data_IF_752558140375
#
_entry.id   IF_752558140375
#
_cell.length_a   1.000
_cell.length_b   1.000
_cell.length_c   1.000
_cell.angle_alpha   90.00
_cell.angle_beta   90.00
_cell.angle_gamma   90.00
#
_symmetry.space_group_name_H-M   'P 1'
#
loop_
_entity.id
_entity.type
_entity.pdbx_description
1 polymer ?
#
# COMPACT_ATOMS: atom_id res chain seq x y z
N UNK A 1 24.30 3.48 69.26
CA UNK A 1 24.41 3.91 67.73
C UNK A 1 24.97 2.95 66.24
N UNK A 2 25.67 2.45 66.38
CA UNK A 2 26.27 1.96 65.28
C UNK A 2 25.54 0.46 64.99
N UNK A 3 24.33 0.08 65.74
CA UNK A 3 23.42 -1.00 65.21
C UNK A 3 22.35 -0.72 64.62
N UNK A 4 21.83 0.09 64.99
CA UNK A 4 20.78 0.87 64.39
C UNK A 4 20.66 1.08 62.70
N UNK A 5 21.89 1.78 62.69
CA UNK A 5 22.44 2.12 61.19
C UNK A 5 22.34 1.17 60.48
N UNK A 6 22.95 -0.28 60.79
CA UNK A 6 23.02 -1.48 60.20
C UNK A 6 21.75 -1.99 59.77
N UNK A 7 20.61 -1.90 60.64
CA UNK A 7 19.27 -2.35 60.43
C UNK A 7 18.64 -1.42 59.37
N UNK A 8 18.79 -0.09 59.37
CA UNK A 8 18.08 0.57 58.43
C UNK A 8 18.98 0.40 56.81
N UNK A 9 20.14 0.25 56.81
CA UNK A 9 20.75 0.12 55.54
C UNK A 9 20.19 -1.08 55.38
N UNK A 10 19.51 -2.62 55.85
CA UNK A 10 19.11 -3.65 55.35
C UNK A 10 18.29 -3.69 54.67
N UNK A 11 17.15 -2.71 55.93
CA UNK A 11 15.95 -2.56 55.32
C UNK A 11 15.83 -1.81 53.76
N UNK A 12 16.69 -0.47 53.62
CA UNK A 12 16.66 0.24 52.91
C UNK A 12 16.84 -1.02 51.45
N UNK A 13 18.16 -1.74 51.37
CA UNK A 13 18.77 -2.59 50.49
C UNK A 13 17.49 -3.58 50.05
N UNK A 14 16.47 -4.11 51.12
CA UNK A 14 15.45 -5.00 50.52
C UNK A 14 13.85 -4.38 49.94
N UNK A 15 13.74 -3.11 50.34
CA UNK A 15 13.05 -2.69 49.86
C UNK A 15 13.39 -1.62 48.16
N UNK A 16 14.68 -1.86 47.87
CA UNK A 16 15.38 -1.37 46.63
C UNK A 16 14.80 -2.57 45.76
N UNK A 17 14.96 -3.66 46.44
CA UNK A 17 15.32 -5.34 45.30
C UNK A 17 13.71 -5.34 45.27
N UNK A 18 12.52 -4.75 45.87
CA UNK A 18 11.06 -5.21 45.98
C UNK A 18 10.06 -4.30 44.71
N UNK A 19 10.45 -3.18 43.89
CA UNK A 19 10.49 -2.08 43.31
C UNK A 19 10.65 -1.82 42.06
N UNK A 20 10.75 -3.37 40.99
CA UNK A 20 10.83 -3.47 40.15
C UNK A 20 9.72 -3.60 39.27
N UNK A 21 8.39 -3.39 40.06
CA UNK A 21 6.98 -3.48 39.33
C UNK A 21 6.01 -1.99 39.63
N UNK A 22 6.98 -0.83 38.93
CA UNK A 22 6.07 -0.12 38.67
C UNK A 22 5.33 -0.10 37.62
N UNK A 23 3.86 0.35 37.91
CA UNK A 23 2.78 0.17 36.64
C UNK A 23 3.15 0.57 35.52
N UNK A 24 3.84 -0.51 34.58
CA UNK A 24 4.67 0.14 33.37
C UNK A 24 4.31 -0.85 32.07
N UNK A 25 4.01 -1.02 31.15
CA UNK A 25 4.24 -1.56 30.53
C UNK A 25 5.35 -2.10 29.57
N UNK A 26 5.46 -3.70 29.94
CA UNK A 26 6.99 -3.84 29.53
C UNK A 26 7.01 -5.29 28.87
N UNK A 27 8.08 -4.85 27.91
CA UNK A 27 7.60 -6.21 26.42
C UNK A 27 8.44 -7.38 27.67
N UNK A 28 7.58 -8.83 27.97
CA UNK A 28 8.56 -9.83 28.13
C UNK A 28 8.66 -10.81 27.19
N UNK A 29 9.98 -10.19 26.78
CA UNK A 29 10.49 -11.45 25.43
C UNK A 29 10.12 -12.64 25.84
N UNK A 30 9.65 -13.64 25.12
CA UNK A 30 10.19 -15.39 25.70
C UNK A 30 10.99 -15.29 25.07
N UNK A 31 11.80 -16.77 25.19
CA UNK A 31 13.23 -17.28 24.56
C UNK A 31 12.65 -17.24 23.01
N UNK A 32 13.49 -17.86 21.72
CA UNK A 32 13.13 -17.42 20.37
C UNK A 32 12.15 -17.99 19.09
N UNK A 33 11.29 -18.79 20.09
CA UNK A 33 9.90 -18.97 20.05
C UNK A 33 9.37 -19.17 21.51
N UNK A 34 7.80 -18.58 21.47
CA UNK A 34 7.15 -18.83 22.50
C UNK A 34 5.67 -18.73 22.15
N UNK A 35 4.49 -19.43 23.10
CA UNK A 35 3.14 -19.16 23.20
C UNK A 35 2.64 -17.94 23.89
N UNK A 36 2.13 -16.99 23.45
CA UNK A 36 1.43 -15.98 23.99
C UNK A 36 0.19 -16.03 23.45
N UNK A 37 -0.85 -16.28 24.64
CA UNK A 37 -2.42 -16.55 24.44
C UNK A 37 -2.96 -17.14 22.90
N UNK A 38 -2.14 -18.36 22.76
CA UNK A 38 -2.16 -19.34 21.55
C UNK A 38 -1.80 -19.05 20.30
N UNK A 39 -1.03 -17.60 20.35
CA UNK A 39 -0.52 -17.68 19.28
C UNK A 39 1.12 -17.81 19.52
N UNK A 40 1.64 -17.87 18.20
CA UNK A 40 3.02 -18.07 18.03
C UNK A 40 3.70 -17.05 17.99
N UNK A 41 4.74 -16.63 18.88
CA UNK A 41 5.95 -15.49 18.83
C UNK A 41 7.13 -15.82 18.15
N UNK A 42 7.75 -15.20 16.99
CA UNK A 42 8.38 -15.26 16.66
C UNK A 42 9.71 -13.95 17.14
N UNK A 43 10.83 -13.81 17.43
CA UNK A 43 11.83 -12.56 17.60
C UNK A 43 12.58 -12.72 16.31
N UNK A 44 12.87 -11.61 16.00
CA UNK A 44 13.90 -11.11 15.05
C UNK A 44 14.81 -10.00 15.60
N UNK A 45 16.12 -9.85 15.25
CA UNK A 45 17.07 -8.77 15.43
C UNK A 45 17.28 -7.84 14.33
N UNK A 46 16.77 -6.94 14.27
CA UNK A 46 17.15 -5.56 13.40
C UNK A 46 18.35 -5.29 13.01
N UNK A 47 19.17 -5.15 14.18
CA UNK A 47 20.68 -4.61 14.14
C UNK A 47 21.33 -5.65 14.00
N UNK A 48 20.61 -6.39 13.62
CA UNK A 48 21.63 -8.31 13.50
C UNK A 48 21.57 -8.32 11.64
N UNK A 49 20.89 -7.26 11.09
CA UNK A 49 20.14 -7.57 9.40
C UNK A 49 18.74 -8.50 9.01
N UNK A 50 18.34 -8.84 10.47
CA UNK A 50 17.35 -9.66 10.00
C UNK A 50 16.12 -8.78 10.01
N UNK A 51 15.84 -8.42 8.66
CA UNK A 51 15.04 -7.07 8.33
C UNK A 51 13.57 -7.74 8.14
N UNK A 52 13.33 -9.04 9.00
CA UNK A 52 12.15 -10.14 7.74
C UNK A 52 12.27 -9.83 6.48
N UNK A 53 11.66 -11.41 6.33
CA UNK A 53 11.27 -11.10 5.06
C UNK A 53 9.88 -9.94 4.63
N UNK A 54 9.42 -9.18 3.58
CA UNK A 54 8.55 -8.93 3.67
C UNK A 54 7.32 -10.06 3.17
N UNK A 55 6.61 -10.21 4.55
CA UNK A 55 5.92 -11.39 4.52
C UNK A 55 4.52 -10.80 4.40
N UNK A 56 4.37 -10.23 2.60
CA UNK A 56 3.03 -10.11 2.33
C UNK A 56 2.27 -11.23 2.84
N UNK A 57 1.95 -11.56 3.66
CA UNK A 57 1.49 -13.39 4.19
C UNK A 57 0.60 -12.96 5.15
N UNK A 58 -0.51 -12.35 5.25
CA UNK A 58 -1.69 -12.80 5.43
C UNK A 58 -2.75 -11.75 5.48
N UNK A 59 -3.34 -12.04 4.21
CA UNK A 59 -4.34 -11.59 4.04
C UNK A 59 -5.19 -12.40 3.26
N UNK A 60 -6.01 -13.57 3.95
CA UNK A 60 -7.06 -14.64 3.63
C UNK A 60 -6.61 -15.19 2.65
N UNK A 61 -6.65 -16.92 2.94
CA UNK A 61 -6.43 -17.51 2.02
C UNK A 61 -7.07 -17.67 0.18
N UNK A 62 -8.12 -17.02 0.71
CA UNK A 62 -8.86 -16.74 -0.56
C UNK A 62 -8.68 -15.17 -1.29
N UNK A 63 -7.46 -14.13 -0.52
CA UNK A 63 -7.08 -13.28 -1.41
C UNK A 63 -5.62 -13.52 -2.19
N UNK A 64 -5.07 -14.63 -1.71
CA UNK A 64 -3.78 -14.52 -1.89
C UNK A 64 -3.87 -15.38 -3.17
N UNK A 65 -5.13 -16.50 -3.65
CA UNK A 65 -5.11 -17.05 -5.05
C UNK A 65 -5.53 -15.83 -6.05
N UNK A 66 -5.74 -14.59 -5.72
CA UNK A 66 -6.35 -13.80 -6.68
C UNK A 66 -5.35 -12.99 -6.60
N UNK A 67 -3.88 -13.01 -5.65
CA UNK A 67 -3.03 -11.67 -5.84
C UNK A 67 -2.18 -12.25 -6.99
N UNK A 68 -1.68 -11.61 -8.22
CA UNK A 68 -1.00 -12.18 -9.28
C UNK A 68 0.62 -10.86 -8.69
N UNK A 69 1.30 -12.27 -9.60
CA UNK A 69 2.75 -11.24 -9.86
C UNK A 69 2.59 -10.24 -11.02
N UNK A 70 3.41 -9.13 -10.49
CA UNK A 70 3.49 -7.80 -11.45
C UNK A 70 3.86 -8.47 -12.70
N UNK A 71 5.09 -9.17 -12.63
CA UNK A 71 5.56 -9.94 -13.73
C UNK A 71 5.15 -10.38 -14.80
N UNK A 72 3.59 -11.09 -14.34
CA UNK A 72 2.93 -11.60 -14.91
C UNK A 72 2.38 -10.87 -16.44
N UNK A 73 2.39 -9.69 -15.81
CA UNK A 73 1.72 -8.54 -16.82
C UNK A 73 2.49 -7.99 -17.33
N UNK A 74 4.13 -8.06 -17.48
CA UNK A 74 4.87 -7.40 -18.04
C UNK A 74 5.49 -8.46 -19.29
N UNK A 75 5.12 -7.89 -20.67
CA UNK A 75 5.87 -8.19 -21.62
C UNK A 75 6.90 -7.78 -21.85
N UNK A 76 8.10 -8.60 -23.00
CA UNK A 76 9.85 -8.37 -22.86
C UNK A 76 10.15 -7.07 -24.21
N UNK A 77 8.67 -7.13 -25.30
CA UNK A 77 8.76 -6.83 -25.83
C UNK A 77 7.38 -6.19 -26.65
N UNK A 78 7.11 -4.68 -27.06
CA UNK A 78 5.65 -4.41 -27.74
C UNK A 78 5.53 -5.47 -28.61
N UNK A 79 4.49 -6.04 -28.48
CA UNK A 79 3.92 -6.89 -29.88
C UNK A 79 3.81 -5.63 -31.13
N UNK A 80 4.16 -6.63 -32.28
CA UNK A 80 3.30 -5.36 -33.57
C UNK A 80 2.01 -6.36 -33.51
N UNK A 81 1.08 -5.77 -32.73
CA UNK A 81 -0.86 -6.02 -32.97
C UNK A 81 -1.07 -5.78 -34.66
N UNK A 82 -1.78 -6.82 -34.58
CA UNK A 82 -2.16 -6.79 -35.96
C UNK A 82 -3.90 -6.39 -35.68
N UNK A 83 -4.41 -5.25 -35.73
CA UNK A 83 -5.85 -5.06 -35.27
C UNK A 83 -6.89 -6.00 -36.27
N UNK A 84 -7.42 -6.82 -35.74
CA UNK A 84 -8.76 -8.09 -35.65
C UNK A 84 -10.19 -7.06 -35.27
N UNK A 85 -10.33 -7.11 -36.75
CA UNK A 85 -12.00 -6.53 -36.11
C UNK A 85 -12.90 -7.03 -35.46
N UNK A 86 -13.95 -6.85 -34.64
CA UNK A 86 -14.35 -7.09 -33.52
C UNK A 86 -16.19 -6.39 -33.47
N UNK A 87 -16.55 -7.15 -33.46
CA UNK A 87 -18.73 -6.64 -33.18
C UNK A 87 -18.33 -5.49 -32.33
N UNK A 88 -19.47 -4.38 -33.03
CA UNK A 88 -19.72 -3.08 -33.12
C UNK A 88 -19.03 -2.29 -33.23
N UNK A 89 -17.75 -2.62 -34.05
CA UNK A 89 -16.66 -1.60 -35.02
C UNK A 89 -17.40 -0.86 -36.05
N UNK A 90 -16.69 0.46 -36.28
CA UNK A 90 -17.03 1.04 -36.88
C UNK A 90 -16.28 0.12 -38.67
N UNK A 91 -16.34 0.07 -39.77
CA UNK A 91 -15.23 0.24 -40.60
C UNK A 91 -15.94 0.95 -42.06
N UNK A 92 -15.12 1.66 -42.31
CA UNK A 92 -15.17 2.58 -43.90
C UNK A 92 -14.27 1.81 -44.63
N UNK A 93 -15.09 1.72 -45.88
CA UNK A 93 -14.95 1.10 -47.24
C UNK A 93 -15.09 2.20 -48.26
N UNK A 94 -14.05 2.62 -49.28
CA UNK A 94 -13.93 3.27 -50.10
C UNK A 94 -13.63 2.23 -51.65
N UNK A 95 -14.64 2.62 -52.48
CA UNK A 95 -14.51 1.96 -53.79
C UNK A 95 -13.83 3.08 -54.46
N UNK A 96 -12.96 2.69 -55.52
CA UNK A 96 -12.34 4.28 -55.90
C UNK A 96 -13.27 3.78 -57.45
N UNK A 97 -14.03 5.39 -57.81
CA UNK A 97 -14.41 5.26 -58.94
C UNK A 97 -15.99 4.92 -59.24
N UNK A 98 -16.44 4.78 -57.78
CA UNK A 98 -17.69 4.25 -57.39
C UNK A 98 -18.13 4.87 -55.99
N UNK A 99 -18.69 6.27 -56.41
CA UNK A 99 -19.55 6.78 -54.62
C UNK A 99 -20.07 6.33 -54.45
N UNK A 100 -21.54 5.50 -55.22
CA UNK A 100 -22.51 4.67 -54.59
C UNK A 100 -22.24 3.71 -54.02
N UNK A 101 -20.93 3.78 -54.11
CA UNK A 101 -20.56 2.62 -52.91
C UNK A 101 -20.03 2.47 -51.99
N UNK A 102 -19.11 3.60 -51.96
CA UNK A 102 -18.72 4.44 -50.52
C UNK A 102 -19.58 5.00 -49.58
N UNK A 103 -20.49 5.59 -50.32
CA UNK A 103 -21.25 6.67 -49.66
C UNK A 103 -23.22 6.05 -50.26
N UNK A 104 -23.30 4.49 -50.14
CA UNK A 104 -24.61 4.29 -50.94
C UNK A 104 -25.76 5.41 -50.14
N UNK A 105 -25.86 5.92 -49.15
CA UNK A 105 -27.04 7.15 -48.55
C UNK A 105 -26.44 8.35 -48.84
N UNK A 106 -25.45 8.80 -49.36
CA UNK A 106 -24.87 9.91 -49.20
C UNK A 106 -24.72 10.93 -48.83
N UNK A 107 -23.98 12.07 -48.66
CA UNK A 107 -23.37 12.93 -47.68
C UNK A 107 -23.84 12.80 -46.05
N UNK A 108 -24.79 12.02 -45.53
CA UNK A 108 -25.85 11.96 -44.17
C UNK A 108 -25.41 11.03 -43.61
N UNK A 109 -24.37 10.19 -44.37
CA UNK A 109 -23.99 8.92 -43.01
C UNK A 109 -22.91 8.65 -42.28
N UNK A 110 -22.74 8.56 -41.13
CA UNK A 110 -21.51 8.38 -40.39
C UNK A 110 -20.20 7.37 -41.34
N UNK A 111 -18.94 7.83 -40.79
CA UNK A 111 -17.98 8.04 -41.53
C UNK A 111 -17.36 5.89 -41.27
N UNK A 112 -18.89 5.46 -41.84
CA UNK A 112 -18.37 3.40 -41.71
C UNK A 112 -19.72 3.19 -41.58
N UNK A 113 -19.74 1.75 -41.91
CA UNK A 113 -20.27 0.71 -41.48
C UNK A 113 -20.14 0.11 -40.35
N UNK A 114 -21.03 0.03 -39.52
CA UNK A 114 -21.45 -0.80 -38.67
C UNK A 114 -20.81 -2.45 -37.96
N UNK A 115 -20.01 -2.95 -37.88
CA UNK A 115 -20.15 -4.57 -37.62
C UNK A 115 -21.22 -4.64 -36.63
N UNK A 116 -22.15 -5.63 -36.96
CA UNK A 116 -23.19 -6.20 -35.49
C UNK A 116 -22.80 -6.75 -34.72
N UNK A 117 -23.68 -7.13 -34.05
CA UNK A 117 -22.94 -8.05 -32.95
C UNK A 117 -22.75 -9.41 -32.58
N UNK A 118 -23.27 -10.08 -33.82
CA UNK A 118 -22.88 -11.37 -34.53
C UNK A 118 -21.87 -11.39 -35.36
N UNK A 119 -20.97 -10.21 -35.69
CA UNK A 119 -19.65 -10.18 -35.74
C UNK A 119 -19.82 -10.10 -37.63
N UNK A 120 -20.71 -9.61 -37.93
CA UNK A 120 -20.74 -9.57 -39.53
C UNK A 120 -21.42 -7.79 -40.44
N UNK A 121 -21.09 -8.06 -41.10
CA UNK A 121 -20.91 -7.33 -42.26
C UNK A 121 -22.16 -6.94 -43.17
N UNK A 122 -23.11 -6.56 -43.42
CA UNK A 122 -23.56 -6.14 -45.07
C UNK A 122 -22.89 -4.94 -46.01
N UNK A 123 -22.66 -5.45 -47.03
CA UNK A 123 -22.00 -4.41 -47.97
C UNK A 123 -22.80 -4.45 -49.36
N UNK A 124 -23.24 -3.49 -49.94
CA UNK A 124 -24.13 -3.52 -51.46
C UNK A 124 -23.44 -4.86 -52.18
N UNK A 125 -24.25 -5.56 -52.66
CA UNK A 125 -23.70 -6.41 -53.63
C UNK A 125 -22.70 -7.79 -53.47
N UNK A 126 -22.01 -7.04 -52.10
CA UNK A 126 -20.71 -8.19 -51.66
C UNK A 126 -21.62 -8.84 -50.85
N UNK A 127 -22.77 -8.49 -50.13
CA UNK A 127 -24.02 -9.00 -49.56
C UNK A 127 -23.50 -8.93 -47.87
N UNK A 128 -23.81 -10.14 -46.92
CA UNK A 128 -23.14 -10.61 -45.74
C UNK A 128 -22.48 -11.64 -45.99
N UNK A 129 -21.24 -10.25 -45.00
CA UNK A 129 -19.97 -11.23 -44.84
C UNK A 129 -19.71 -10.99 -43.74
N UNK A 130 -18.86 -12.42 -43.07
CA UNK A 130 -18.39 -12.45 -41.75
C UNK A 130 -16.85 -12.05 -41.92
N UNK A 131 -16.76 -10.76 -40.57
CA UNK A 131 -16.09 -9.67 -40.71
C UNK A 131 -15.34 -10.38 -39.35
N UNK A 132 -15.91 -10.05 -38.32
CA UNK A 132 -14.85 -10.17 -37.03
C UNK A 132 -13.52 -11.54 -36.85
N UNK A 133 -12.68 -11.17 -36.64
CA UNK A 133 -11.81 -11.72 -36.62
C UNK A 133 -10.78 -11.62 -37.99
N UNK A 134 -11.10 -10.44 -38.89
CA UNK A 134 -10.82 -9.98 -39.78
C UNK A 134 -9.63 -9.07 -39.82
N UNK A 135 -8.35 -9.09 -40.53
CA UNK A 135 -7.86 -7.51 -40.65
C UNK A 135 -8.37 -6.75 -41.67
N UNK A 136 -8.06 -5.67 -41.74
CA UNK A 136 -8.45 -4.74 -42.43
C UNK A 136 -8.33 -4.75 -43.90
N UNK A 137 -7.35 -5.82 -43.90
CA UNK A 137 -6.48 -6.79 -45.38
C UNK A 137 -7.49 -7.54 -45.70
N UNK A 138 -7.84 -8.25 -44.89
CA UNK A 138 -8.40 -9.73 -45.26
C UNK A 138 -9.70 -9.16 -45.95
N UNK A 139 -10.14 -8.30 -45.13
CA UNK A 139 -11.49 -8.03 -45.49
C UNK A 139 -11.98 -7.00 -46.84
N UNK A 140 -10.78 -6.65 -46.92
CA UNK A 140 -10.66 -5.35 -48.59
C UNK A 140 -10.24 -6.73 -49.28
N UNK A 141 -10.19 -7.91 -49.40
CA UNK A 141 -9.82 -9.00 -50.41
C UNK A 141 -11.05 -9.48 -50.32
N UNK A 142 -11.69 -9.55 -49.79
CA UNK A 142 -13.06 -10.56 -49.64
C UNK A 142 -14.13 -9.86 -50.34
N UNK A 143 -14.03 -8.44 -50.36
CA UNK A 143 -14.96 -7.58 -50.66
C UNK A 143 -14.38 -7.12 -52.13
N UNK A 144 -13.09 -7.09 -52.46
CA UNK A 144 -12.80 -6.92 -53.86
C UNK A 144 -13.33 -8.41 -54.65
N UNK A 145 -12.71 -8.96 -53.91
CA UNK A 145 -13.81 -10.85 -54.53
C UNK A 145 -14.93 -11.04 -54.63
N UNK A 146 -15.76 -10.70 -53.99
CA UNK A 146 -17.39 -10.34 -54.26
C UNK A 146 -17.72 -9.60 -55.34
N UNK A 147 -17.54 -8.38 -54.98
CA UNK A 147 -17.70 -7.40 -56.16
C UNK A 147 -17.27 -7.72 -57.23
N UNK A 148 -16.18 -8.16 -57.82
CA UNK A 148 -15.34 -8.49 -58.97
C UNK A 148 -16.32 -9.80 -59.46
N UNK A 149 -16.68 -10.48 -58.92
CA UNK A 149 -18.06 -11.63 -59.33
C UNK A 149 -18.85 -11.35 -59.86
N UNK A 150 -19.35 -10.29 -59.20
CA UNK A 150 -21.01 -9.64 -59.40
C UNK A 150 -21.39 -8.75 -60.15
N UNK A 151 -20.25 -7.86 -60.11
CA UNK A 151 -20.76 -6.40 -60.78
C UNK A 151 -19.68 -5.54 -61.22
N UNK A 152 -18.58 -5.56 -61.11
CA UNK A 152 -17.38 -4.74 -61.43
C UNK A 152 -15.92 -5.45 -61.82
N UNK A 153 -15.62 -5.11 -62.69
CA UNK A 153 -14.23 -5.36 -63.49
C UNK A 153 -12.83 -5.03 -62.55
N UNK A 154 -12.09 -5.68 -61.97
CA UNK A 154 -10.89 -4.92 -61.43
C UNK A 154 -11.50 -3.66 -60.37
N UNK A 155 -12.16 -3.72 -59.25
CA UNK A 155 -12.50 -2.81 -58.09
C UNK A 155 -11.61 -2.64 -57.33
N UNK A 156 -10.89 -1.27 -57.37
CA UNK A 156 -10.26 -0.88 -56.19
C UNK A 156 -10.78 -0.86 -55.16
N UNK A 157 -10.25 -1.92 -54.06
CA UNK A 157 -11.18 -1.36 -52.83
C UNK A 157 -10.24 -0.77 -51.23
N UNK A 158 -10.45 0.13 -51.04
CA UNK A 158 -9.45 0.32 -49.73
C UNK A 158 -10.89 0.12 -48.18
N UNK A 159 -10.34 -0.40 -47.06
CA UNK A 159 -11.06 -0.54 -46.12
C UNK A 159 -10.21 -0.20 -44.83
N UNK A 160 -10.60 0.45 -44.09
CA UNK A 160 -10.08 1.37 -42.64
C UNK A 160 -11.18 0.74 -41.81
N UNK A 161 -10.49 0.93 -40.56
CA UNK A 161 -11.06 0.45 -38.85
C UNK A 161 -11.64 2.59 -38.81
N UNK A 162 -12.73 2.82 -38.66
CA UNK A 162 -12.99 4.15 -38.11
C UNK A 162 -13.31 4.41 -36.91
N UNK A 163 -13.80 2.95 -35.97
CA UNK A 163 -14.12 3.17 -34.78
C UNK A 163 -14.02 1.72 -34.18
N UNK A 164 -13.31 1.93 -32.65
CA UNK A 164 -12.55 0.85 -32.27
C UNK A 164 -13.82 0.38 -30.59
N UNK A 165 -14.82 -0.26 -31.33
CA UNK A 165 -16.06 0.00 -30.21
C UNK A 165 -16.07 -1.24 -29.49
N UNK A 166 -15.29 -2.22 -29.93
CA UNK A 166 -15.78 -3.67 -29.50
C UNK A 166 -14.58 -4.26 -28.20
N UNK A 167 -13.96 -3.55 -28.15
CA UNK A 167 -12.92 -4.03 -27.66
C UNK A 167 -12.53 -2.60 -26.27
N UNK A 168 -12.60 -2.85 -25.11
CA UNK A 168 -12.42 -1.64 -24.08
C UNK A 168 -11.23 -1.98 -22.97
N UNK A 169 -10.97 -1.35 -22.27
CA UNK A 169 -10.36 -1.48 -20.58
C UNK A 169 -10.95 -0.21 -19.93
N UNK A 170 -11.46 -1.09 -18.87
CA UNK A 170 -11.87 0.14 -17.68
C UNK A 170 -11.13 0.84 -16.57
N UNK A 171 -10.75 2.17 -16.62
CA UNK A 171 -10.11 3.00 -15.71
C UNK A 171 -10.93 3.54 -14.66
N UNK A 172 -10.71 3.37 -13.51
CA UNK A 172 -11.60 3.95 -12.61
C UNK A 172 -11.03 4.46 -10.66
N UNK A 173 -11.60 4.99 -10.04
CA UNK A 173 -10.96 6.11 -9.02
C UNK A 173 -10.89 7.55 -9.16
N UNK A 174 -9.93 7.47 -8.49
CA UNK A 174 -9.10 8.92 -8.66
C UNK A 174 -8.35 9.11 -9.40
N UNK A 175 -9.24 9.84 -11.01
CA UNK A 175 -8.23 9.97 -11.77
C UNK A 175 -9.21 10.90 -13.18
N UNK A 176 -8.45 11.95 -13.18
CA UNK A 176 -9.18 12.66 -13.59
C UNK A 176 -10.50 13.00 -14.94
N UNK A 177 -10.63 11.41 -15.53
CA UNK A 177 -11.96 11.39 -16.59
C UNK A 177 -12.03 10.09 -16.07
N UNK A 178 -12.36 9.15 -15.25
CA UNK A 178 -12.89 7.81 -15.31
C UNK A 178 -13.98 7.08 -16.15
N UNK A 179 -13.27 5.96 -16.34
CA UNK A 179 -14.43 5.62 -17.95
C UNK A 179 -13.55 4.47 -18.44
N UNK A 180 -14.06 3.79 -19.66
CA UNK A 180 -13.65 2.87 -20.70
C UNK A 180 -12.42 3.56 -21.65
N UNK A 181 -11.21 2.76 -21.51
CA UNK A 181 -10.48 3.23 -22.59
C UNK A 181 -10.81 2.34 -23.95
N UNK A 182 -10.94 2.77 -25.16
CA UNK A 182 -10.50 1.95 -26.30
C UNK A 182 -9.41 1.70 -27.09
N UNK A 183 -9.57 0.54 -26.99
CA UNK A 183 -8.31 -0.29 -28.28
C UNK A 183 -8.14 0.35 -29.52
N UNK A 184 -6.84 1.04 -29.89
CA UNK A 184 -6.68 1.11 -31.66
C UNK A 184 -5.83 0.45 -32.24
N UNK A 185 -5.10 0.71 -32.86
CA UNK A 185 -4.07 -0.33 -33.87
C UNK A 185 -2.53 -0.43 -33.22
N UNK A 186 -2.57 0.69 -32.21
CA UNK A 186 -1.47 0.82 -31.28
C UNK A 186 -2.05 -0.19 -29.83
N UNK A 187 -0.26 -1.20 -29.15
CA UNK A 187 -0.61 -1.42 -28.61
C UNK A 187 -0.63 -0.83 -27.03
N UNK A 188 -1.83 -0.99 -26.40
CA UNK A 188 -1.77 -0.24 -25.45
C UNK A 188 -1.94 -0.47 -23.97
N UNK A 189 -0.92 0.79 -23.27
CA UNK A 189 0.04 0.49 -22.21
C UNK A 189 -0.71 0.94 -20.95
N UNK A 190 0.03 0.66 -19.58
CA UNK A 190 -1.04 1.22 -18.39
C UNK A 190 -0.58 2.49 -18.76
N UNK A 191 0.55 3.16 -19.02
CA UNK A 191 0.86 4.34 -19.07
C UNK A 191 0.07 5.44 -19.79
N UNK A 192 -0.22 4.30 -21.26
CA UNK A 192 -1.33 4.99 -21.95
C UNK A 192 -2.52 5.50 -21.53
N UNK A 193 -3.04 4.14 -20.49
CA UNK A 193 -4.69 4.09 -20.19
C UNK A 193 -4.54 5.29 -19.14
N UNK A 194 -3.72 5.10 -18.46
CA UNK A 194 -3.74 6.38 -17.29
C UNK A 194 -3.77 7.60 -17.84
N UNK A 195 -2.76 7.89 -19.29
CA UNK A 195 -3.10 9.61 -20.12
C UNK A 195 -4.04 9.72 -20.77
N UNK A 196 -4.84 8.60 -21.13
CA UNK A 196 -5.83 9.19 -21.72
C UNK A 196 -7.24 8.92 -20.88
N UNK A 197 -7.33 8.70 -19.87
CA UNK A 197 -7.83 9.37 -18.80
C UNK A 197 -7.65 10.55 -18.43
N UNK A 198 -6.85 10.87 -18.69
CA UNK A 198 -6.19 12.54 -18.18
C UNK A 198 -5.13 12.64 -16.89
N UNK A 199 -4.70 11.60 -16.62
CA UNK A 199 -3.97 11.34 -15.88
C UNK A 199 -4.47 11.07 -14.45
N UNK A 200 -4.05 10.97 -13.24
CA UNK A 200 -4.79 10.98 -11.64
C UNK A 200 -5.18 12.29 -11.50
N UNK A 201 -5.58 12.13 -10.75
CA UNK A 201 -6.62 13.67 -9.65
C UNK A 201 -5.82 14.47 -8.86
N UNK A 202 -6.06 15.30 -7.75
CA UNK A 202 -5.16 15.84 -6.53
C UNK A 202 -5.63 14.98 -5.63
N UNK A 203 -6.50 14.27 -5.90
CA UNK A 203 -6.67 13.22 -4.58
C UNK A 203 -6.46 11.93 -4.76
N UNK A 204 -6.03 11.27 -5.71
CA UNK A 204 -5.52 10.10 -6.12
C UNK A 204 -3.93 9.44 -5.42
N UNK A 205 -4.51 8.21 -5.13
CA UNK A 205 -2.99 7.52 -4.57
C UNK A 205 -2.62 6.53 -5.51
N UNK A 206 -1.06 7.33 -6.48
CA UNK A 206 -0.60 6.15 -7.26
C UNK A 206 0.26 4.98 -6.25
N UNK A 207 0.38 5.08 -5.79
CA UNK A 207 1.23 3.67 -4.79
C UNK A 207 0.50 2.66 -4.36
N UNK A 208 -1.41 2.84 -4.45
CA UNK A 208 -1.68 1.70 -4.16
C UNK A 208 -2.84 1.54 -5.06
N UNK A 209 -2.26 1.61 -6.37
CA UNK A 209 -3.25 1.16 -7.94
C UNK A 209 -3.47 -0.38 -7.73
N UNK A 210 -4.41 -0.76 -8.07
CA UNK A 210 -4.86 -2.12 -8.51
C UNK A 210 -5.27 -2.28 -9.75
N UNK A 211 -4.74 -3.20 -10.68
CA UNK A 211 -5.06 -4.01 -11.89
C UNK A 211 -5.53 -5.23 -11.88
N UNK A 212 -6.39 -5.57 -11.97
CA UNK A 212 -7.21 -6.59 -12.28
C UNK A 212 -7.18 -7.63 -14.03
N UNK A 213 -6.73 -8.76 -13.96
CA UNK A 213 -7.35 -9.62 -15.46
C UNK A 213 -7.39 -10.86 -14.81
N UNK A 214 -8.21 -11.34 -15.52
CA UNK A 214 -8.99 -12.90 -15.32
C UNK A 214 -9.03 -13.31 -14.07
N UNK A 215 -9.72 -12.09 -13.22
CA UNK A 215 -10.21 -12.91 -11.73
C UNK A 215 -9.32 -12.76 -10.86
N UNK A 216 -7.32 -12.18 -11.24
CA UNK A 216 -6.40 -11.90 -10.56
C UNK A 216 -6.30 -10.57 -10.21
N UNK A 217 -5.99 -9.64 -9.38
CA UNK A 217 -5.39 -8.57 -8.68
C UNK A 217 -4.20 -8.48 -8.65
N UNK A 218 -3.62 -7.21 -8.67
CA UNK A 218 -2.22 -6.71 -9.02
C UNK A 218 -2.08 -5.82 -8.18
N UNK A 219 -1.45 -5.89 -7.68
CA UNK A 219 -1.40 -4.49 -6.94
C UNK A 219 0.80 -3.91 -7.26
N UNK A 220 0.27 -2.34 -7.84
CA UNK A 220 1.19 -1.67 -8.52
C UNK A 220 0.67 -0.32 -7.87
N UNK A 221 2.40 0.10 -7.50
CA UNK A 221 2.76 1.80 -6.73
C UNK A 221 3.48 1.93 -8.31
N UNK A 222 2.65 2.68 -8.71
CA UNK A 222 2.85 3.65 -9.45
C UNK A 222 4.18 4.62 -9.64
N UNK A 223 4.05 5.36 -8.93
CA UNK A 223 5.30 5.92 -8.51
C UNK A 223 6.65 5.59 -7.70
N UNK A 224 6.54 4.44 -7.24
CA UNK A 224 7.83 3.54 -6.98
C UNK A 224 8.40 3.14 -8.07
N UNK A 225 7.42 2.57 -8.91
CA UNK A 225 8.09 2.22 -10.49
C UNK A 225 8.64 2.95 -11.52
N UNK A 226 7.85 4.62 -11.41
CA UNK A 226 8.43 5.55 -11.87
C UNK A 226 9.91 5.74 -11.31
N UNK A 227 10.09 5.75 -9.77
CA UNK A 227 11.00 6.52 -9.28
C UNK A 227 12.42 5.26 -9.41
N UNK A 228 11.81 3.83 -9.40
CA UNK A 228 13.05 2.80 -9.17
C UNK A 228 13.03 2.23 -10.96
N UNK A 229 12.44 2.83 -11.87
CA UNK A 229 13.03 2.98 -13.44
C UNK A 229 12.49 1.30 -13.63
N UNK A 230 11.05 1.28 -12.95
CA UNK A 230 10.60 0.01 -13.16
C UNK A 230 9.84 0.10 -14.73
N UNK A 231 10.11 -0.55 -16.04
CA UNK A 231 9.10 -0.12 -17.14
C UNK A 231 7.71 -0.65 -17.39
N UNK A 232 6.93 0.07 -16.90
CA UNK A 232 5.34 0.16 -16.65
C UNK A 232 4.45 0.27 -17.99
N UNK A 233 5.98 0.86 -19.21
CA UNK A 233 5.40 0.83 -20.79
C UNK A 233 5.44 -0.60 -21.25
N UNK A 234 6.22 -1.93 -20.14
CA UNK A 234 5.47 -2.94 -20.50
C UNK A 234 4.78 -3.80 -20.29
N UNK A 235 3.72 -2.69 -19.83
CA UNK A 235 2.26 -3.36 -18.94
C UNK A 235 1.34 -3.07 -19.92
N UNK A 236 1.24 -4.33 -20.36
CA UNK A 236 0.19 -4.08 -22.03
C UNK A 236 -0.96 -4.71 -21.62
N UNK A 237 -2.42 -3.64 -21.92
CA UNK A 237 -3.60 -3.97 -21.60
C UNK A 237 -3.92 -5.05 -22.56
N UNK A 238 -5.33 -5.71 -22.34
CA UNK A 238 -6.24 -6.27 -23.08
C UNK A 238 -7.30 -5.94 -22.64
N UNK A 239 -8.47 -6.04 -23.55
CA UNK A 239 -9.89 -6.27 -23.49
C UNK A 239 -10.31 -6.54 -22.26
N UNK A 240 -11.44 -6.27 -21.18
CA UNK A 240 -11.50 -6.82 -20.11
C UNK A 240 -10.74 -5.94 -18.70
N UNK A 241 -9.46 -5.72 -18.85
CA UNK A 241 -8.55 -5.38 -17.80
C UNK A 241 -8.90 -3.99 -16.92
N UNK A 242 -9.27 -3.75 -15.54
CA UNK A 242 -9.69 -3.42 -14.98
C UNK A 242 -8.45 -1.92 -13.65
N UNK A 243 -8.62 -1.20 -14.18
CA UNK A 243 -7.53 -0.26 -13.56
C UNK A 243 -8.28 0.68 -12.25
N UNK A 244 -7.90 0.85 -11.10
CA UNK A 244 -8.43 1.59 -10.01
C UNK A 244 -7.62 1.90 -9.35
N UNK A 245 -7.61 2.95 -9.35
CA UNK A 245 -6.83 4.16 -8.48
C UNK A 245 -7.64 4.53 -7.13
N UNK A 246 -7.14 4.26 -6.40
CA UNK A 246 -7.65 4.64 -4.78
C UNK A 246 -7.27 6.03 -4.43
N UNK A 247 -8.44 6.76 -3.73
CA UNK A 247 -7.75 8.23 -3.37
C UNK A 247 -7.06 7.86 -1.83
N UNK A 248 -6.22 8.85 -1.19
CA UNK A 248 -5.08 8.81 -0.25
C UNK A 248 -6.04 8.77 0.92
N UNK A 249 -7.17 9.18 0.66
CA UNK A 249 -8.50 8.99 2.32
C UNK A 249 -8.76 7.99 2.53
N UNK A 250 -8.52 7.16 1.34
CA UNK A 250 -9.17 5.82 1.28
C UNK A 250 -8.19 5.03 2.44
N UNK A 251 -6.96 5.33 1.35
CA UNK A 251 -6.06 4.35 1.65
C UNK A 251 -5.26 4.69 3.22
N UNK A 252 -5.33 5.82 3.44
CA UNK A 252 -4.44 6.55 4.54
C UNK A 252 -5.41 5.73 5.95
N UNK A 253 -6.63 5.58 5.61
CA UNK A 253 -7.35 5.16 6.92
C UNK A 253 -6.73 4.08 7.72
N UNK A 254 -6.18 2.94 6.26
CA UNK A 254 -6.16 1.85 6.66
C UNK A 254 -4.60 2.02 6.39
N UNK A 255 -3.63 3.19 6.63
CA UNK A 255 -2.02 2.52 6.76
C UNK A 255 -1.65 3.60 7.61
N UNK A 256 -1.97 3.15 9.00
CA UNK A 256 -1.10 3.91 10.30
C UNK A 256 -0.08 2.54 10.56
N UNK A 257 0.58 3.30 11.32
CA UNK A 257 1.29 2.70 12.33
C UNK A 257 1.28 2.91 13.72
N UNK A 258 1.02 2.65 14.64
CA UNK A 258 1.08 3.07 15.91
C UNK A 258 2.22 3.11 16.94
N UNK A 259 3.14 4.07 17.22
CA UNK A 259 4.13 4.48 17.92
C UNK A 259 3.86 4.58 19.35
N UNK A 260 4.06 3.97 20.51
CA UNK A 260 4.06 3.67 21.97
C UNK A 260 5.16 3.74 22.79
N UNK A 261 4.81 4.00 24.03
CA UNK A 261 6.15 3.57 25.11
C UNK A 261 6.89 5.19 25.05
N UNK A 262 8.27 4.93 25.40
CA UNK A 262 8.93 6.25 26.07
C UNK A 262 9.54 6.90 24.87
N UNK A 263 8.66 7.17 23.85
CA UNK A 263 9.05 8.54 22.55
C UNK A 263 8.74 9.62 22.77
N UNK A 264 9.20 10.71 22.08
CA UNK A 264 8.81 12.34 22.13
C UNK A 264 7.48 12.35 22.40
N UNK A 265 6.62 11.45 21.62
CA UNK A 265 5.11 11.86 20.96
C UNK A 265 4.41 10.83 20.95
N UNK A 266 3.66 10.32 21.49
CA UNK A 266 2.94 8.66 21.27
C UNK A 266 1.76 8.79 20.31
N UNK A 267 1.72 8.40 19.28
CA UNK A 267 0.36 8.33 18.69
C UNK A 267 0.50 7.51 17.16
N UNK A 268 -0.53 7.64 16.16
CA UNK A 268 0.19 7.55 14.79
C UNK A 268 0.60 7.89 13.73
N UNK A 269 1.85 7.49 13.00
CA UNK A 269 2.31 7.56 12.35
C UNK A 269 1.59 7.11 10.52
N UNK A 270 1.45 8.37 9.67
CA UNK A 270 0.91 7.98 8.27
C UNK A 270 1.54 6.91 7.53
N UNK A 271 1.42 5.97 6.92
CA UNK A 271 2.49 5.39 5.72
C UNK A 271 2.20 6.37 4.59
N UNK A 272 3.37 7.34 4.38
CA UNK A 272 3.46 7.68 3.13
C UNK A 272 3.50 7.17 2.00
N UNK A 273 3.01 6.84 0.79
CA UNK A 273 3.36 6.57 -0.70
C UNK A 273 3.65 5.10 -0.55
N UNK A 274 2.83 4.11 0.57
CA UNK A 274 3.57 2.59 0.87
C UNK A 274 4.81 2.48 1.32
N UNK A 275 5.56 3.55 2.09
CA UNK A 275 6.76 3.25 2.62
C UNK A 275 6.90 3.94 4.08
N UNK A 276 7.33 3.24 4.72
CA UNK A 276 7.65 4.14 6.05
C UNK A 276 8.77 3.27 7.09
N UNK A 277 9.88 3.96 7.41
CA UNK A 277 11.15 3.82 7.89
C UNK A 277 10.66 3.11 9.47
N UNK A 278 11.66 2.22 9.54
CA UNK A 278 11.24 2.50 11.16
C UNK A 278 12.19 3.53 12.11
N UNK A 279 13.00 4.32 11.62
CA UNK A 279 13.44 5.84 11.49
C UNK A 279 12.42 6.34 11.58
N UNK A 280 12.02 6.68 10.47
CA UNK A 280 11.07 7.81 9.63
C UNK A 280 10.07 8.01 10.98
N UNK A 281 9.53 6.74 11.40
CA UNK A 281 8.19 6.71 12.28
C UNK A 281 8.41 7.14 13.70
N UNK A 282 10.01 7.06 13.61
CA UNK A 282 10.47 7.33 15.41
C UNK A 282 10.88 8.59 15.35
N UNK A 283 11.65 8.97 14.15
CA UNK A 283 11.56 10.57 14.31
C UNK A 283 10.74 11.48 14.05
N UNK A 284 9.27 10.83 13.83
CA UNK A 284 7.93 11.56 13.48
C UNK A 284 7.39 11.54 14.68
N UNK A 285 7.77 10.73 15.71
CA UNK A 285 6.98 10.68 16.77
C UNK A 285 8.30 11.31 17.86
N UNK A 286 9.30 12.25 17.59
CA UNK A 286 10.06 12.99 18.74
C UNK A 286 11.43 12.48 18.74
N UNK A 287 11.60 10.84 18.41
CA UNK A 287 12.74 10.36 19.00
C UNK A 287 12.34 9.37 20.05
N UNK A 288 13.75 8.93 20.45
CA UNK A 288 13.35 8.29 21.39
C UNK A 288 14.04 9.21 22.88
N UNK A 289 13.10 8.96 24.08
CA UNK A 289 12.71 9.50 25.41
C UNK A 289 14.34 9.94 25.85
N UNK A 290 15.26 10.69 25.72
CA UNK A 290 16.62 10.57 26.62
C UNK A 290 16.52 10.48 27.77
N UNK A 291 15.65 10.65 28.36
CA UNK A 291 15.82 10.90 29.82
C UNK A 291 15.03 9.08 30.52
N UNK A 292 14.23 9.20 29.60
CA UNK A 292 13.29 7.63 29.94
C UNK A 292 13.23 6.72 28.94
N UNK A 293 13.72 6.12 28.17
CA UNK A 293 13.69 5.14 26.73
C UNK A 293 15.19 4.42 27.20
N UNK A 294 14.84 2.51 27.01
CA UNK A 294 15.61 2.29 26.80
C UNK A 294 15.74 1.74 25.21
N UNK A 295 16.95 2.63 24.78
CA UNK A 295 17.48 2.59 23.60
C UNK A 295 18.16 1.00 23.12
N UNK A 296 18.24 -0.01 23.87
CA UNK A 296 18.09 -1.60 23.79
C UNK A 296 17.01 -1.96 23.23
N UNK A 297 15.83 -1.66 23.29
CA UNK A 297 14.53 -2.42 24.05
C UNK A 297 13.55 -1.37 23.10
N UNK A 298 13.93 -1.75 21.69
CA UNK A 298 12.91 -1.14 20.42
C UNK A 298 11.94 -1.81 20.06
N UNK A 299 11.01 -1.94 19.90
CA UNK A 299 9.91 -3.09 19.35
C UNK A 299 9.23 -2.76 17.96
N UNK A 300 9.34 -3.80 17.24
CA UNK A 300 8.35 -3.36 15.86
C UNK A 300 7.39 -4.90 16.66
N UNK A 301 6.21 -4.82 16.58
CA UNK A 301 5.30 -6.09 16.60
C UNK A 301 4.28 -5.97 15.68
N UNK A 302 4.40 -7.14 14.76
CA UNK A 302 3.57 -7.30 13.77
C UNK A 302 2.96 -8.72 13.65
N UNK A 303 1.68 -8.36 13.12
CA UNK A 303 0.63 -9.71 13.32
C UNK A 303 1.14 -10.50 12.20
N UNK A 304 1.64 -11.09 11.86
CA UNK A 304 1.94 -12.05 10.54
C UNK A 304 1.02 -13.08 10.05
N UNK A 305 0.15 -13.43 10.65
CA UNK A 305 -1.23 -14.34 9.95
C UNK A 305 -1.68 -14.62 11.80
N UNK A 306 -3.34 -15.19 11.50
CA UNK A 306 -4.31 -15.72 12.64
C UNK A 306 -3.52 -15.95 13.34
N UNK A 307 -2.45 -16.46 13.47
CA UNK A 307 -1.84 -17.75 14.55
C UNK A 307 -0.30 -16.99 14.84
N UNK A 308 0.17 -15.97 14.14
CA UNK A 308 1.69 -15.68 14.43
C UNK A 308 2.03 -14.64 14.41
N UNK A 309 2.56 -14.33 15.37
CA UNK A 309 3.14 -12.45 15.89
C UNK A 309 4.90 -12.19 15.59
N UNK A 310 5.16 -11.51 14.81
CA UNK A 310 6.87 -11.31 14.55
C UNK A 310 6.65 -10.16 15.47
N UNK A 311 7.44 -10.02 16.30
CA UNK A 311 8.39 -9.04 17.22
C UNK A 311 9.71 -8.97 16.55
N UNK A 312 10.36 -7.54 16.37
CA UNK A 312 11.20 -7.53 15.59
C UNK A 312 12.04 -6.51 17.14
N UNK A 313 13.08 -6.91 17.52
CA UNK A 313 13.92 -6.11 18.44
C UNK A 313 14.68 -5.43 17.86
N UNK A 314 15.28 -3.99 17.97
CA UNK A 314 16.40 -2.92 17.62
C UNK A 314 16.89 -2.74 18.94
N UNK A 315 18.30 -2.91 18.86
CA UNK A 315 19.36 -2.40 19.71
C UNK A 315 19.92 -1.56 19.19
N UNK A 316 19.57 0.05 19.37
CA UNK A 316 19.79 1.14 19.11
C UNK A 316 20.74 1.90 19.99
N UNK A 317 21.26 0.66 20.69
CA UNK A 317 22.36 1.74 21.58
C UNK A 317 23.18 2.35 21.31
N UNK A 318 23.47 1.84 19.84
CA UNK A 318 24.27 2.25 18.84
C UNK A 318 24.32 3.05 17.26
N UNK A 319 24.65 4.12 17.31
CA UNK A 319 23.63 4.86 15.91
C UNK A 319 24.00 4.17 14.66
N UNK A 320 24.64 3.61 14.90
CA UNK A 320 24.86 2.68 13.49
C UNK A 320 23.69 1.39 13.26
N UNK A 321 23.13 1.26 14.42
CA UNK A 321 21.81 0.76 14.05
C UNK A 321 20.45 1.32 13.72
N UNK A 322 20.42 2.76 13.60
CA UNK A 322 19.32 3.35 13.00
C UNK A 322 19.66 3.39 11.53
N UNK A 323 20.75 2.89 11.13
CA UNK A 323 21.18 2.94 9.68
C UNK A 323 20.25 1.52 9.25
N UNK A 324 20.35 0.29 9.73
CA UNK A 324 19.78 -0.79 9.61
C UNK A 324 17.88 -0.40 9.83
N UNK A 325 17.52 0.12 10.60
CA UNK A 325 16.07 0.79 11.27
C UNK A 325 15.56 1.75 10.04
N UNK A 326 16.56 2.54 9.53
CA UNK A 326 16.13 3.02 8.36
C UNK A 326 15.86 1.99 7.00
N UNK A 327 16.64 1.00 6.70
CA UNK A 327 16.07 -0.11 6.13
C UNK A 327 14.84 -0.88 6.19
N UNK A 328 14.21 -1.36 7.31
CA UNK A 328 13.64 -2.03 7.97
C UNK A 328 12.34 -1.22 7.42
N UNK A 329 11.04 -1.68 6.54
CA UNK A 329 10.12 -0.63 6.41
C UNK A 329 8.98 -1.30 7.56
N UNK A 330 8.18 -0.42 7.65
CA UNK A 330 6.73 -0.72 8.59
C UNK A 330 5.92 -0.90 7.74
N UNK A 331 4.79 -2.01 8.25
CA UNK A 331 3.56 -2.48 7.61
C UNK A 331 2.83 -1.56 8.05
N UNK A 332 1.40 -1.74 7.55
CA UNK A 332 0.29 -0.82 7.76
C UNK A 332 -0.02 -1.95 9.55
N UNK A 333 -0.45 -1.35 10.52
CA UNK A 333 -0.85 -1.84 11.56
C UNK A 333 -0.17 -1.97 12.52
N UNK A 334 1.73 -1.88 11.89
CA UNK A 334 2.75 -2.22 13.09
C UNK A 334 2.20 -0.92 14.57
N UNK A 335 2.93 -1.98 15.36
CA UNK A 335 2.95 -1.84 16.75
C UNK A 335 4.62 -1.24 16.97
N UNK A 336 4.86 0.11 16.96
CA UNK A 336 6.41 0.17 17.25
C UNK A 336 6.17 0.51 18.79
N UNK A 337 6.75 -0.03 19.55
CA UNK A 337 6.96 0.24 21.00
C UNK A 337 8.14 0.39 21.65
N UNK A 338 8.20 1.33 22.73
CA UNK A 338 9.72 1.73 22.86
C UNK A 338 9.76 1.53 24.55
N UNK A 339 10.64 0.67 25.35
CA UNK A 339 10.56 0.04 26.68
C UNK A 339 11.08 1.47 27.31
N UNK A 340 10.80 1.30 28.74
CA UNK A 340 11.29 2.21 29.58
C UNK A 340 12.37 1.87 30.27
N UNK A 341 13.72 2.89 30.28
CA UNK A 341 15.07 2.63 30.83
C UNK A 341 14.60 2.19 32.55
N UNK A 342 15.28 1.52 33.22
CA UNK A 342 15.24 0.82 34.73
C UNK A 342 15.55 1.93 35.23
N UNK A 343 16.19 3.03 35.37
CA UNK A 343 15.97 4.20 35.53
C UNK A 343 15.05 4.91 35.76
N UNK A 344 13.98 4.98 34.77
CA UNK A 344 12.97 5.92 34.42
C UNK A 344 11.57 5.05 35.38
N UNK A 345 11.73 3.64 35.56
CA UNK A 345 10.78 3.09 36.65
C UNK A 345 10.82 3.89 38.02
N UNK A 346 11.97 3.81 37.96
CA UNK A 346 12.48 4.55 39.35
C UNK A 346 12.24 5.37 39.99
N UNK A 347 12.95 6.33 39.00
CA UNK A 347 12.16 7.97 38.82
C UNK A 347 10.60 7.86 39.26
N UNK A 348 10.02 7.37 38.63
CA UNK A 348 8.56 7.44 38.83
C UNK A 348 7.81 6.83 39.91
N UNK A 349 8.28 5.64 40.45
CA UNK A 349 8.01 5.18 41.80
C UNK A 349 8.36 6.28 42.57
N UNK A 350 9.72 7.12 42.87
CA UNK A 350 9.88 8.11 43.69
C UNK A 350 8.47 9.05 43.15
N UNK A 351 8.62 9.89 42.58
CA UNK A 351 7.51 10.82 42.15
C UNK A 351 6.17 10.29 42.80
N UNK A 352 5.91 8.99 42.19
CA UNK A 352 4.61 8.67 43.25
C UNK A 352 4.28 8.19 44.95
N UNK A 353 5.81 8.20 45.58
CA UNK A 353 5.93 7.77 46.86
C UNK A 353 6.28 9.40 47.59
N UNK A 354 6.95 10.49 46.72
CA UNK A 354 7.42 11.53 47.47
C UNK A 354 6.04 12.44 47.61
N UNK A 355 4.82 12.63 47.37
CA UNK A 355 3.74 13.27 48.00
C UNK A 355 3.54 12.72 49.77
N UNK A 356 3.66 11.39 49.57
CA UNK A 356 3.61 10.62 50.82
C UNK A 356 4.61 11.06 52.00
N UNK A 357 6.14 10.91 51.87
CA UNK A 357 7.19 11.75 52.59
C UNK A 357 6.83 12.98 52.70
N UNK A 358 6.10 14.17 51.74
CA UNK A 358 6.13 15.64 52.48
C UNK A 358 5.04 15.40 53.36
N UNK A 359 4.12 14.88 53.45
CA UNK A 359 2.88 15.09 53.85
C UNK A 359 3.28 14.28 55.55
N UNK A 360 4.31 13.45 55.78
CA UNK A 360 4.58 13.00 56.74
C UNK A 360 5.71 13.39 57.11
N UNK A 361 6.75 14.07 56.64
CA UNK A 361 7.38 15.43 57.06
C UNK A 361 6.77 16.54 57.56
N UNK A 362 5.50 17.01 57.07
CA UNK A 362 5.06 18.01 57.45
C UNK A 362 3.87 17.97 58.43
N UNK A 363 3.33 16.21 58.88
CA UNK A 363 2.42 15.96 60.18
C UNK A 363 3.91 15.62 61.09
N UNK A 364 4.86 15.41 60.78
CA UNK A 364 5.61 15.66 61.84
C UNK A 364 6.58 16.57 62.60
N UNK A 365 6.48 17.86 61.80
CA UNK A 365 6.58 18.96 62.29
C UNK A 365 5.96 19.74 62.82
N UNK A 366 4.80 19.36 62.39
CA UNK A 366 3.46 19.30 62.81
C UNK A 366 3.10 19.65 64.27
N UNK A 367 3.02 17.56 64.41
CA UNK A 367 3.12 17.61 65.50
C UNK A 367 3.97 17.63 66.74
N UNK A 368 5.78 17.97 65.99
CA UNK A 368 6.63 18.68 66.73
C UNK A 368 6.13 19.59 67.42
N UNK A 369 5.89 20.99 66.72
CA UNK A 369 4.99 22.48 66.83
C UNK A 369 4.13 22.38 67.56
N UNK A 370 2.90 21.40 67.59
CA UNK A 370 2.11 21.29 68.44
C UNK A 370 2.40 20.68 69.84
N UNK A 371 3.69 20.04 70.09
CA UNK A 371 4.06 19.42 71.84
C UNK A 371 5.05 20.15 72.21
N UNK A 372 5.78 21.22 71.38
CA UNK A 372 6.34 22.72 71.67
C UNK A 372 5.37 23.62 72.35
N UNK A 373 4.61 23.62 71.72
CA UNK A 373 3.26 24.45 72.29
C UNK A 373 2.34 23.88 73.52
N UNK A 374 2.33 22.50 73.71
CA UNK A 374 1.56 22.11 75.04
C UNK A 374 2.66 21.87 75.87
N UNK A 375 3.81 22.44 75.81
CA UNK A 375 4.84 22.09 77.18
C UNK A 375 5.32 23.43 77.40
N UNK A 376 4.54 24.59 77.07
CA UNK A 376 4.77 25.65 77.68
C UNK A 376 5.89 26.47 77.47
N UNK A 377 6.81 25.90 76.61
CA UNK A 377 8.16 26.95 75.96
C UNK A 377 8.12 27.84 74.85
N UNK A 378 7.48 28.82 75.62
CA UNK A 378 6.98 30.44 74.49
C UNK A 378 7.93 31.49 75.10
N UNK A 379 8.94 31.69 74.43
CA UNK A 379 9.98 32.83 75.16
C UNK A 379 10.81 32.53 76.20
N UNK A 380 12.17 32.48 75.23
CA UNK A 380 13.36 33.11 75.83
C UNK A 380 14.17 33.05 74.12
#
# INVERSE_FOLDING_TARGET
>A
MKKICLGLCGVAAALLSGCAAGPQMQMALPGDSAEYNGYTVRVHYIDQGDLGKANVAAASAEEESAAGNLKDLMVDSLPQLEYHIGPLDMVQIVVWEHPELTSPMGQYQPAGQKVTTDGKLFYPYAGELNVAGLTAQELRLEITKRLSDKILNDPQVDVRVTGYNGRKAFVSGAVNKPGAVGFDEKPMTLPDAISLVGGFDEYADPSAMQFRRDGKVYSINYLDAFQNNLALEKILLRPGDQIFVPALKETQKSNKVYVLGEVGRVGTVDVNNGKLSLVEALASSGGLNALNADSRSVYVIRNSNETTIDVYLLNAKNAMALAMAERFNLSSHDVVYVDASGLATWNRIISLIAPTGALLNNAASTGRNIQLMSSGQWGR
#
